data_IF_952609216588
#
_entry.id   IF_952609216588
#
_cell.length_a   1.000
_cell.length_b   1.000
_cell.length_c   1.000
_cell.angle_alpha   90.00
_cell.angle_beta   90.00
_cell.angle_gamma   90.00
#
_symmetry.space_group_name_H-M   'P 1'
#
loop_
_entity.id
_entity.type
_entity.pdbx_description
1 polymer ?
#
# COMPACT_ATOMS: atom_id res chain seq x y z
N UNK A 1 -3.59 -8.46 11.20
CA UNK A 1 -3.45 -7.82 9.60
C UNK A 1 -4.30 -8.21 8.63
N UNK A 2 -4.11 -7.50 7.99
CA UNK A 2 -4.90 -7.59 6.24
C UNK A 2 -3.67 -7.91 4.92
N UNK A 3 -4.53 -8.72 3.87
CA UNK A 3 -3.40 -8.79 2.85
C UNK A 3 -4.00 -8.22 1.63
N UNK A 4 -3.03 -7.00 1.34
CA UNK A 4 -3.75 -6.69 -0.23
C UNK A 4 -2.99 -7.36 -1.70
N UNK A 5 -3.62 -8.21 -2.54
CA UNK A 5 -2.92 -8.88 -3.63
C UNK A 5 -2.81 -7.68 -4.59
N UNK A 6 -1.18 -7.22 -4.99
CA UNK A 6 -0.82 -6.50 -6.25
C UNK A 6 -0.61 -7.28 -7.27
N UNK A 7 -1.41 -8.68 -7.39
CA UNK A 7 -0.80 -9.20 -8.94
C UNK A 7 0.62 -8.76 -9.13
N UNK A 8 0.84 -8.62 -10.06
CA UNK A 8 2.10 -8.59 -10.87
C UNK A 8 2.59 -7.20 -11.02
N UNK A 9 1.87 -6.23 -10.70
CA UNK A 9 2.18 -4.82 -10.41
C UNK A 9 2.73 -4.58 -9.23
N UNK A 10 4.14 -4.06 -9.70
CA UNK A 10 5.40 -3.97 -8.72
C UNK A 10 4.90 -2.64 -8.64
N UNK A 11 4.59 -1.78 -9.65
CA UNK A 11 4.40 -0.46 -9.21
C UNK A 11 3.42 0.20 -8.00
N UNK A 12 2.67 -0.74 -7.88
CA UNK A 12 1.29 -0.72 -6.71
C UNK A 12 2.58 -0.75 -5.48
N UNK A 13 2.69 -1.64 -5.68
CA UNK A 13 4.07 -1.82 -4.01
C UNK A 13 4.62 -0.44 -3.93
N UNK A 14 5.34 0.00 -5.04
CA UNK A 14 6.22 1.36 -4.69
C UNK A 14 5.15 2.56 -4.35
N UNK A 15 3.90 2.46 -4.96
CA UNK A 15 2.68 3.41 -4.94
C UNK A 15 2.69 3.59 -2.96
N UNK A 16 2.44 1.97 -2.95
CA UNK A 16 2.12 1.74 -1.46
C UNK A 16 3.21 2.25 -0.33
N UNK A 17 4.46 2.35 -0.93
CA UNK A 17 5.67 2.55 0.04
C UNK A 17 5.98 1.21 0.92
N UNK A 18 5.28 0.43 0.60
CA UNK A 18 5.54 -0.96 1.48
C UNK A 18 6.33 -2.05 1.36
N UNK A 19 7.18 -2.46 2.05
CA UNK A 19 7.66 -3.54 1.69
C UNK A 19 6.75 -5.11 1.40
N UNK A 20 7.18 -6.01 0.03
CA UNK A 20 6.06 -6.68 -0.34
C UNK A 20 7.02 -8.16 -0.46
N UNK A 21 6.00 -8.99 -0.29
CA UNK A 21 6.52 -10.91 -0.88
C UNK A 21 5.97 -10.88 -2.06
N UNK A 22 6.93 -10.89 -2.91
CA UNK A 22 7.03 -11.57 -4.34
C UNK A 22 6.93 -12.58 -5.28
N UNK A 23 6.32 -13.34 -5.15
CA UNK A 23 6.40 -14.78 -6.36
C UNK A 23 6.65 -14.71 -7.63
N UNK A 24 7.90 -14.97 -7.60
CA UNK A 24 8.55 -15.12 -9.55
C UNK A 24 8.36 -16.37 -9.83
N UNK A 25 8.81 -16.10 -11.44
CA UNK A 25 8.45 -17.16 -11.55
C UNK A 25 10.14 -17.03 -12.80
N UNK A 26 11.02 -17.96 -12.46
CA UNK A 26 12.36 -17.68 -13.53
C UNK A 26 12.41 -19.16 -13.90
N UNK A 27 12.58 -18.90 -15.54
CA UNK A 27 12.07 -20.65 -16.19
C UNK A 27 11.26 -21.35 -15.89
N UNK A 28 11.86 -22.76 -15.30
CA UNK A 28 11.02 -23.50 -14.38
C UNK A 28 10.72 -23.59 -13.17
N UNK A 29 11.65 -22.48 -12.39
CA UNK A 29 11.96 -22.50 -10.96
C UNK A 29 11.03 -21.09 -10.20
N UNK A 30 10.47 -21.50 -8.82
CA UNK A 30 9.59 -20.35 -8.70
C UNK A 30 10.40 -20.14 -7.57
N UNK A 31 10.32 -18.94 -7.26
CA UNK A 31 11.04 -18.35 -6.33
C UNK A 31 10.02 -16.86 -5.35
N UNK A 32 10.23 -17.22 -3.90
CA UNK A 32 9.16 -16.12 -3.50
C UNK A 32 10.66 -15.36 -2.73
N UNK A 33 9.96 -14.04 -2.91
CA UNK A 33 11.13 -13.29 -2.21
C UNK A 33 10.90 -11.95 -2.01
N UNK A 34 11.17 -11.04 -0.78
CA UNK A 34 10.84 -9.95 -0.19
C UNK A 34 11.72 -8.53 -0.33
N UNK A 35 10.90 -7.86 -1.14
CA UNK A 35 11.12 -7.06 -1.81
C UNK A 35 11.18 -5.60 -0.36
N UNK A 36 12.24 -5.38 -0.29
CA UNK A 36 11.96 -4.33 0.98
C UNK A 36 12.43 -3.15 0.60
N UNK A 37 12.94 -2.94 -0.63
CA UNK A 37 12.82 -1.10 -0.86
C UNK A 37 13.37 -1.20 -2.41
N UNK A 38 12.63 0.38 -2.52
CA UNK A 38 12.95 0.44 -3.45
C UNK A 38 13.68 2.13 -3.46
N UNK A 39 15.01 2.61 -4.64
CA UNK A 39 15.57 3.50 -4.51
C UNK A 39 15.43 4.16 -6.38
N UNK A 40 15.29 4.88 -6.71
CA UNK A 40 15.41 5.24 -8.06
C UNK A 40 15.15 3.46 -8.67
N UNK A 41 15.79 3.27 -9.81
CA UNK A 41 15.78 2.08 -10.35
C UNK A 41 15.65 0.88 -9.73
N UNK A 42 16.77 1.07 -8.65
CA UNK A 42 17.09 -0.25 -8.11
C UNK A 42 16.34 -0.90 -6.94
N UNK A 43 15.92 -2.17 -6.15
CA UNK A 43 15.68 -2.88 -5.83
C UNK A 43 16.45 -3.62 -4.27
N UNK A 44 16.07 -3.58 -3.43
CA UNK A 44 16.44 -4.78 -2.51
C UNK A 44 15.66 -5.74 -2.09
N UNK A 45 16.04 -6.76 -3.18
CA UNK A 45 15.28 -8.00 -2.74
C UNK A 45 15.99 -8.85 -2.32
N UNK A 46 15.10 -9.52 -0.78
CA UNK A 46 15.50 -10.50 0.50
C UNK A 46 14.97 -11.51 -0.01
N UNK A 47 15.95 -12.96 -0.48
CA UNK A 47 15.67 -14.27 -0.98
C UNK A 47 16.31 -15.39 0.40
N UNK A 48 15.69 -15.95 0.69
CA UNK A 48 15.44 -16.60 2.10
C UNK A 48 16.95 -17.83 2.05
N UNK A 49 17.00 -18.06 0.41
CA UNK A 49 17.74 -19.02 0.61
C UNK A 49 19.57 -18.18 -0.22
N UNK A 50 19.22 -17.23 -1.04
CA UNK A 50 20.67 -16.62 -1.53
C UNK A 50 20.77 -15.36 -0.80
N UNK A 51 20.22 -15.24 0.14
CA UNK A 51 20.08 -13.36 1.11
C UNK A 51 20.19 -12.65 -0.08
N UNK A 52 20.41 -11.24 0.64
CA UNK A 52 19.91 -10.10 -0.26
C UNK A 52 20.92 -9.77 -1.76
N UNK A 53 20.05 -9.37 -2.46
CA UNK A 53 20.73 -8.49 -3.68
C UNK A 53 19.90 -7.48 -4.07
N UNK A 54 20.94 -6.60 -4.28
CA UNK A 54 20.36 -5.25 -5.13
C UNK A 54 20.50 -5.50 -6.49
N UNK A 55 19.41 -5.11 -7.37
CA UNK A 55 19.11 -5.59 -8.90
C UNK A 55 18.27 -4.28 -9.69
N UNK A 56 18.21 -4.00 -10.46
CA UNK A 56 17.52 -3.35 -11.10
C UNK A 56 16.15 -3.67 -11.33
N UNK A 57 15.30 -3.09 -11.13
CA UNK A 57 13.63 -3.50 -11.41
C UNK A 57 13.50 -4.24 -12.35
N UNK A 58 13.91 -3.41 -13.72
CA UNK A 58 13.81 -3.88 -14.96
C UNK A 58 14.50 -5.51 -14.82
N UNK A 59 14.99 -5.79 -14.39
CA UNK A 59 16.11 -7.20 -14.33
C UNK A 59 14.84 -8.56 -14.08
N UNK A 60 13.62 -7.62 -13.08
CA UNK A 60 13.10 -8.75 -12.43
C UNK A 60 11.88 -8.61 -12.46
N UNK A 61 11.29 -7.28 -13.17
CA UNK A 61 9.61 -7.10 -13.37
C UNK A 61 9.05 -8.02 -14.01
N UNK A 62 9.17 -8.48 -14.93
CA UNK A 62 8.44 -9.00 -16.42
C UNK A 62 8.54 -10.37 -15.47
N UNK A 63 9.54 -11.05 -14.10
CA UNK A 63 9.23 -12.45 -14.07
C UNK A 63 7.91 -12.67 -12.67
N UNK A 64 7.62 -11.06 -12.04
CA UNK A 64 7.13 -11.40 -11.10
C UNK A 64 5.22 -11.93 -11.55
N UNK A 65 4.88 -13.24 -10.98
CA UNK A 65 3.25 -13.78 -11.11
C UNK A 65 2.55 -12.92 -9.94
N UNK A 66 2.90 -12.97 -8.41
CA UNK A 66 1.80 -12.17 -7.48
C UNK A 66 2.83 -11.58 -6.50
N UNK A 67 2.38 -10.51 -6.39
CA UNK A 67 3.09 -9.84 -4.95
C UNK A 67 1.88 -9.32 -3.80
N UNK A 68 2.10 -9.30 -2.62
CA UNK A 68 1.16 -9.24 -1.43
C UNK A 68 1.99 -8.46 -0.76
N UNK A 69 1.25 -7.21 0.25
CA UNK A 69 1.78 -6.20 0.77
C UNK A 69 0.98 -6.52 2.27
N UNK A 70 1.13 -6.77 3.38
CA UNK A 70 0.82 -7.05 4.81
C UNK A 70 0.31 -5.57 5.14
N UNK A 71 -0.85 -5.47 5.49
CA UNK A 71 -0.76 -4.27 6.56
C UNK A 71 -1.88 -4.04 7.95
N UNK A 72 -2.08 -3.00 8.77
CA UNK A 72 -2.90 -3.20 9.33
C UNK A 72 -4.23 -2.44 9.11
N UNK A 73 -5.08 -3.37 8.54
CA UNK A 73 -6.60 -2.24 8.34
C UNK A 73 -7.28 -2.19 9.86
N UNK A 74 -6.93 -0.61 10.09
CA UNK A 74 -7.89 -0.19 11.17
C UNK A 74 -9.02 0.44 10.93
N UNK A 75 -9.28 0.01 10.01
CA UNK A 75 -11.15 0.43 9.31
C UNK A 75 -12.05 -0.49 9.05
N UNK A 76 -11.85 -0.79 10.17
CA UNK A 76 -13.03 -2.52 10.01
C UNK A 76 -13.97 -2.16 11.11
N UNK A 77 -15.03 -2.27 11.31
CA UNK A 77 -16.22 -2.39 11.87
C UNK A 77 -17.42 -1.55 12.15
N UNK A 78 -17.66 -1.15 13.26
CA UNK A 78 -18.70 -0.01 13.65
C UNK A 78 -18.06 1.50 13.57
N UNK A 79 -16.89 1.43 14.01
CA UNK A 79 -16.47 2.52 14.53
C UNK A 79 -15.69 3.13 12.99
N UNK A 80 -15.78 2.34 11.80
CA UNK A 80 -14.49 2.89 10.56
C UNK A 80 -14.40 3.71 9.96
N UNK A 81 -15.85 4.69 10.34
CA UNK A 81 -15.94 5.72 9.59
C UNK A 81 -15.70 7.16 10.65
N UNK A 82 -16.01 6.61 11.80
CA UNK A 82 -15.34 7.80 13.06
C UNK A 82 -13.53 7.87 12.70
N UNK A 83 -13.06 6.47 12.51
CA UNK A 83 -11.34 6.42 12.52
C UNK A 83 -10.99 7.25 11.38
N UNK A 84 -11.78 6.79 10.22
CA UNK A 84 -11.98 7.55 8.79
C UNK A 84 -11.62 9.34 9.50
N UNK A 85 -12.91 9.75 9.84
CA UNK A 85 -13.13 11.19 10.02
C UNK A 85 -11.94 11.68 10.56
N UNK A 86 -11.40 11.14 11.56
CA UNK A 86 -10.49 11.29 12.38
C UNK A 86 -8.63 11.24 11.80
N UNK A 87 -8.51 10.61 11.08
CA UNK A 87 -7.34 10.23 9.79
C UNK A 87 -7.82 11.57 8.78
N UNK A 88 -8.54 11.75 8.21
CA UNK A 88 -8.94 12.40 7.37
C UNK A 88 -8.66 14.25 8.01
N UNK A 89 -9.29 14.32 9.23
CA UNK A 89 -8.79 15.82 9.46
C UNK A 89 -7.57 15.89 10.21
N UNK A 90 -6.99 14.76 10.60
CA UNK A 90 -5.08 14.62 10.65
C UNK A 90 -4.25 15.31 9.84
N UNK A 91 -5.08 14.57 8.53
CA UNK A 91 -4.52 15.53 7.08
C UNK A 91 -4.69 16.66 6.50
N UNK A 92 -5.53 17.33 7.39
CA UNK A 92 -6.13 18.48 6.96
C UNK A 92 -7.05 18.17 5.76
N UNK A 93 -8.10 17.50 5.88
CA UNK A 93 -8.48 17.10 4.19
C UNK A 93 -10.17 16.94 5.16
N UNK A 94 -10.61 17.45 6.07
CA UNK A 94 -11.97 17.14 6.30
C UNK A 94 -12.00 18.01 7.92
N UNK A 95 -12.66 19.16 7.30
CA UNK A 95 -12.44 19.97 8.50
C UNK A 95 -13.92 20.27 8.88
N UNK A 96 -14.17 18.97 9.41
CA UNK A 96 -16.14 18.81 9.89
C UNK A 96 -15.79 18.41 11.35
N UNK A 97 -16.79 18.47 12.25
CA UNK A 97 -16.86 17.92 13.32
C UNK A 97 -17.03 15.79 12.95
N UNK A 98 -16.02 15.05 13.86
CA UNK A 98 -16.23 13.93 14.03
C UNK A 98 -17.67 13.00 14.29
N UNK A 99 -17.94 12.43 13.17
CA UNK A 99 -19.49 12.06 14.16
C UNK A 99 -19.87 10.67 13.69
N UNK A 100 -18.86 10.17 13.24
CA UNK A 100 -18.76 8.54 12.30
C UNK A 100 -20.01 8.14 11.86
N UNK A 101 -20.74 9.17 11.34
CA UNK A 101 -21.70 9.17 10.32
C UNK A 101 -21.15 9.25 9.03
N UNK A 102 -21.31 8.89 7.77
CA UNK A 102 -20.37 8.52 6.38
C UNK A 102 -21.75 9.73 5.69
N UNK A 103 -21.19 10.55 5.32
CA UNK A 103 -22.10 11.49 4.70
C UNK A 103 -21.17 11.86 3.46
N UNK A 104 -21.66 13.42 2.48
CA UNK A 104 -21.47 13.70 1.25
C UNK A 104 -20.24 14.17 2.07
N UNK A 105 -19.58 15.21 2.87
CA UNK A 105 -18.65 15.52 3.62
C UNK A 105 -17.48 15.36 3.73
N UNK A 106 -17.98 13.38 3.87
CA UNK A 106 -16.49 12.56 4.28
C UNK A 106 -16.12 11.81 2.66
N UNK A 107 -17.73 11.50 2.04
CA UNK A 107 -17.10 11.42 0.68
C UNK A 107 -16.27 12.36 -0.15
N UNK A 108 -16.41 13.62 -0.01
CA UNK A 108 -15.59 14.92 -0.59
C UNK A 108 -14.43 14.59 -0.45
N UNK A 109 -13.85 14.33 1.10
CA UNK A 109 -12.68 14.66 1.85
C UNK A 109 -11.84 13.10 1.34
N UNK A 110 -12.67 11.92 1.39
CA UNK A 110 -11.94 10.78 0.44
C UNK A 110 -11.59 11.00 -0.81
N UNK A 111 -12.36 11.64 -1.51
CA UNK A 111 -11.96 11.94 -2.83
C UNK A 111 -10.48 12.93 -2.98
N UNK A 112 -10.70 14.02 -2.16
CA UNK A 112 -9.82 14.95 -2.11
C UNK A 112 -8.81 13.82 -1.61
N UNK A 113 -8.06 12.78 -0.71
CA UNK A 113 -7.41 11.96 -0.80
C UNK A 113 -7.17 11.32 -1.74
N UNK A 114 -7.82 10.24 -2.02
CA UNK A 114 -7.44 9.16 -3.14
C UNK A 114 -7.23 10.59 -4.30
N UNK A 115 -7.46 11.78 -4.99
CA UNK A 115 -6.57 12.64 -5.61
C UNK A 115 -5.21 12.93 -5.17
N UNK A 116 -5.07 13.15 -4.38
CA UNK A 116 -3.81 13.35 -3.56
C UNK A 116 -2.71 12.40 -3.54
N UNK A 117 -3.08 10.64 -3.55
CA UNK A 117 -2.76 9.85 -3.43
C UNK A 117 -2.38 8.85 -4.63
N UNK A 118 -2.59 9.93 -6.27
CA UNK A 118 -2.95 9.34 -7.25
C UNK A 118 -4.10 8.02 -7.75
N UNK A 119 -4.71 7.54 -6.76
CA UNK A 119 -5.76 6.48 -6.41
C UNK A 119 -7.38 7.06 -7.02
N UNK A 120 -7.97 6.06 -7.80
CA UNK A 120 -9.41 6.45 -8.21
C UNK A 120 -10.00 7.01 -7.63
N UNK A 121 -10.85 8.08 -7.89
CA UNK A 121 -11.65 8.71 -6.95
C UNK A 121 -12.60 8.30 -6.68
N UNK A 122 -12.92 7.48 -5.88
CA UNK A 122 -14.34 6.60 -5.69
C UNK A 122 -14.77 7.29 -4.57
N UNK A 123 -14.78 7.94 -3.78
CA UNK A 123 -14.96 8.85 -3.08
C UNK A 123 -15.53 7.59 -1.83
N UNK A 124 -15.53 6.33 -2.08
CA UNK A 124 -15.30 5.20 -0.64
C UNK A 124 -14.22 4.60 -0.63
N UNK A 125 -14.09 4.51 0.90
CA UNK A 125 -13.06 3.55 1.38
C UNK A 125 -13.40 2.17 1.12
N UNK A 126 -12.52 2.00 -0.12
CA UNK A 126 -12.10 0.82 -0.88
C UNK A 126 -10.70 0.40 -0.26
N UNK A 127 -10.27 -0.86 -0.47
CA UNK A 127 -9.18 -1.86 -0.23
C UNK A 127 -8.06 -0.70 -0.72
N UNK A 128 -7.48 -0.17 -1.82
CA UNK A 128 -6.50 0.23 -1.86
C UNK A 128 -6.42 1.75 -1.11
N UNK A 129 -7.65 2.18 -0.92
CA UNK A 129 -7.80 3.74 0.28
C UNK A 129 -6.95 3.08 1.40
N UNK A 130 -7.78 1.78 2.00
CA UNK A 130 -7.51 1.66 3.21
C UNK A 130 -6.04 1.41 3.54
N UNK A 131 -5.12 0.73 2.28
CA UNK A 131 -3.71 0.55 2.28
C UNK A 131 -3.07 1.78 2.99
N UNK A 132 -3.47 2.47 1.58
CA UNK A 132 -2.67 4.47 1.80
C UNK A 132 -3.03 4.67 2.93
N UNK A 133 -4.14 4.57 3.57
CA UNK A 133 -4.36 5.28 4.91
C UNK A 133 -3.63 4.32 5.67
N UNK A 134 -3.67 3.31 5.96
CA UNK A 134 -2.78 2.26 6.61
C UNK A 134 -1.52 2.55 7.34
N UNK A 135 -0.86 3.00 5.71
CA UNK A 135 0.34 3.70 5.62
C UNK A 135 1.23 4.83 6.36
N UNK A 136 0.42 5.11 7.70
CA UNK A 136 0.53 6.11 8.39
C UNK A 136 1.78 6.16 9.90
N UNK A 137 2.32 6.56 9.94
CA UNK A 137 3.13 6.70 11.20
C UNK A 137 3.80 5.45 12.06
N UNK A 138 5.00 4.81 11.16
CA UNK A 138 5.78 3.69 11.87
C UNK A 138 5.26 2.61 11.23
N UNK A 139 4.71 2.85 10.44
CA UNK A 139 4.97 1.33 9.57
C UNK A 139 6.11 0.96 8.65
N UNK A 140 6.21 -0.08 8.43
CA UNK A 140 7.90 -0.41 7.84
C UNK A 140 7.58 0.39 6.29
N UNK A 141 8.68 1.17 5.99
CA UNK A 141 8.28 1.78 4.81
C UNK A 141 9.36 0.78 3.26
N UNK A 142 9.15 0.78 2.06
CA UNK A 142 10.11 0.73 1.19
C UNK A 142 10.74 1.36 0.97
N UNK A 143 11.31 2.81 0.95
CA UNK A 143 12.16 3.33 0.90
C UNK A 143 12.87 3.81 2.80
N UNK A 144 14.33 3.17 1.76
CA UNK A 144 15.19 3.96 3.45
C UNK A 144 15.19 5.09 4.01
N UNK A 145 14.63 4.96 5.48
CA UNK A 145 14.99 6.23 5.66
C UNK A 145 16.11 6.82 5.68
#
# INVERSE_FOLDING_TARGET
FSVYKLGSDIDKAVKFNMPSILYMKQGKTNKCVVLRWVVGNDALLIDPREGKNILPVKTFKNMITEGVVFYKNRYKGNSRVLLLQQELKARGLYDYPVTGKAGPRTKQALMKFQEREGLVKTGELDEETAVMLSNTGGAPKLTPE
#
